data_IF_562465629762
#
_entry.id   IF_562465629762
#
_cell.length_a   1.000
_cell.length_b   1.000
_cell.length_c   1.000
_cell.angle_alpha   90.00
_cell.angle_beta   90.00
_cell.angle_gamma   90.00
#
_symmetry.space_group_name_H-M   'P 1'
#
loop_
_entity.id
_entity.type
_entity.pdbx_description
1 polymer ?
#
# COMPACT_ATOMS: atom_id res chain seq x y z
N UNK A 1 1.10 2.57 13.10
CA UNK A 1 -0.07 3.64 13.81
C UNK A 1 -1.57 3.64 13.69
N UNK A 2 -1.80 3.96 14.67
CA UNK A 2 -3.41 4.18 15.38
C UNK A 2 -3.77 5.18 13.97
N UNK A 3 -4.83 5.43 13.05
CA UNK A 3 -5.28 5.64 12.19
C UNK A 3 -6.36 6.48 12.73
N UNK A 4 -6.52 8.39 12.69
CA UNK A 4 -7.71 8.97 13.28
C UNK A 4 -8.26 9.11 11.70
N UNK A 5 -8.49 9.33 10.84
CA UNK A 5 -8.78 9.90 9.65
C UNK A 5 -8.23 9.16 8.15
N UNK A 6 -9.26 8.38 7.31
CA UNK A 6 -8.44 7.84 6.30
C UNK A 6 -9.51 7.84 4.96
N UNK A 7 -9.06 8.66 3.96
CA UNK A 7 -9.48 8.73 2.46
C UNK A 7 -8.82 7.63 1.76
N UNK A 8 -9.45 7.63 0.66
CA UNK A 8 -8.99 6.79 -0.35
C UNK A 8 -9.79 7.60 -1.68
N UNK A 9 -8.51 7.92 -2.74
CA UNK A 9 -8.51 8.57 -3.54
C UNK A 9 -8.92 7.97 -4.79
N UNK A 10 -7.86 6.62 -5.22
CA UNK A 10 -7.66 6.12 -5.89
C UNK A 10 -7.34 4.24 -5.72
N UNK A 11 -8.37 3.46 -6.08
CA UNK A 11 -8.36 2.18 -6.14
C UNK A 11 -8.13 1.43 -6.88
N UNK A 12 -6.81 0.39 -6.83
CA UNK A 12 -6.93 -0.93 -7.90
C UNK A 12 -5.90 -0.04 -9.20
N UNK A 13 -5.41 1.00 -8.86
CA UNK A 13 -4.60 1.71 -10.50
C UNK A 13 -3.49 0.59 -10.37
N UNK A 14 -3.12 1.04 -11.78
CA UNK A 14 -1.42 0.08 -12.20
C UNK A 14 -0.28 1.87 -12.20
N UNK A 15 0.65 1.58 -11.82
CA UNK A 15 1.75 2.39 -12.08
C UNK A 15 3.01 2.65 -13.21
N UNK A 16 2.16 1.61 -14.04
CA UNK A 16 2.81 1.30 -15.05
C UNK A 16 2.66 2.33 -16.14
N UNK A 17 3.49 2.60 -16.80
CA UNK A 17 3.45 3.86 -17.95
C UNK A 17 2.62 4.01 -19.41
N UNK A 18 2.53 2.30 -19.38
CA UNK A 18 1.28 2.23 -20.57
C UNK A 18 1.02 0.50 -20.02
N UNK A 19 0.34 0.30 -19.41
CA UNK A 19 -0.27 -0.89 -18.84
C UNK A 19 -1.24 -1.30 -19.99
N UNK A 20 -0.90 -3.15 -19.87
CA UNK A 20 -1.55 -4.16 -20.64
C UNK A 20 -3.13 -3.85 -20.36
N UNK A 21 -3.97 -4.27 -21.05
CA UNK A 21 -5.78 -4.47 -20.55
C UNK A 21 -5.52 -5.38 -19.56
N UNK A 22 -4.68 -6.59 -19.15
CA UNK A 22 -5.18 -7.45 -18.26
C UNK A 22 -4.33 -7.23 -16.94
N UNK A 23 -3.27 -6.36 -17.27
CA UNK A 23 -2.93 -5.56 -16.02
C UNK A 23 -4.18 -4.46 -15.16
N UNK A 24 -4.55 -3.77 -16.39
CA UNK A 24 -5.45 -3.14 -15.49
C UNK A 24 -6.67 -3.51 -14.90
N UNK A 25 -7.46 -4.54 -15.76
CA UNK A 25 -8.14 -5.82 -15.33
C UNK A 25 -7.99 -6.61 -14.04
N UNK A 26 -6.62 -6.93 -13.93
CA UNK A 26 -6.10 -7.52 -12.50
C UNK A 26 -6.13 -6.62 -11.57
N UNK A 27 -5.09 -5.36 -11.55
CA UNK A 27 -4.98 -4.29 -10.60
C UNK A 27 -6.97 -4.01 -9.98
N UNK A 28 -7.48 -3.61 -11.20
CA UNK A 28 -9.35 -3.37 -10.64
C UNK A 28 -9.38 -4.22 -9.26
N UNK A 29 -9.51 -6.00 -8.84
CA UNK A 29 -9.25 -7.02 -8.29
C UNK A 29 -8.71 -6.24 -6.64
N UNK A 30 -8.09 -6.01 -6.73
CA UNK A 30 -6.82 -5.16 -5.46
C UNK A 30 -8.03 -3.91 -5.16
N UNK A 31 -8.90 -3.85 -3.82
CA UNK A 31 -10.05 -2.73 -3.75
C UNK A 31 -9.96 -3.16 -2.30
N UNK A 32 -8.87 -1.82 -1.40
CA UNK A 32 -9.18 -2.34 -0.18
C UNK A 32 -10.20 -1.30 0.36
N UNK A 33 -10.88 -1.18 1.22
CA UNK A 33 -12.08 -0.62 1.94
C UNK A 33 -10.88 -0.04 3.11
N UNK A 34 -11.71 1.17 3.90
CA UNK A 34 -11.61 1.47 4.41
C UNK A 34 -10.71 0.69 6.15
N UNK A 35 -11.57 -0.19 6.12
CA UNK A 35 -11.28 -1.04 7.27
C UNK A 35 -9.86 -1.90 7.39
N UNK A 36 -9.67 -2.48 5.94
CA UNK A 36 -8.36 -3.32 5.86
C UNK A 36 -7.41 -2.15 5.81
N UNK A 37 -7.68 -0.46 5.26
CA UNK A 37 -6.23 0.11 5.33
C UNK A 37 -6.09 0.67 6.65
N UNK A 38 -7.15 0.69 7.84
CA UNK A 38 -6.65 0.76 9.15
C UNK A 38 -5.81 -0.29 10.10
N UNK A 39 -6.74 -1.46 9.55
CA UNK A 39 -6.03 -2.53 10.23
C UNK A 39 -4.54 -2.74 9.76
N UNK A 40 -4.29 -2.46 8.44
CA UNK A 40 -3.19 -2.60 7.93
C UNK A 40 -2.12 -1.21 8.54
N UNK A 41 -2.26 -0.22 8.30
CA UNK A 41 -1.63 1.15 9.21
C UNK A 41 -1.72 0.39 10.57
N UNK A 42 -2.48 -0.18 11.17
CA UNK A 42 -2.23 -0.49 12.78
C UNK A 42 -1.16 -1.71 12.87
N UNK A 43 -1.22 -2.49 11.90
CA UNK A 43 -0.46 -3.85 12.27
C UNK A 43 0.38 -4.17 11.37
N UNK A 44 1.27 -3.29 10.35
CA UNK A 44 2.16 -3.48 9.63
C UNK A 44 3.48 -3.17 10.36
N UNK A 45 4.75 -3.75 10.00
CA UNK A 45 5.83 -3.08 10.50
C UNK A 45 6.23 -1.99 9.49
N UNK A 46 6.61 -1.00 10.49
CA UNK A 46 7.29 0.23 10.36
C UNK A 46 8.74 0.40 10.32
N UNK A 47 9.11 1.28 9.27
CA UNK A 47 10.64 1.20 8.94
C UNK A 47 10.80 2.74 8.27
N UNK A 48 11.79 3.54 8.56
CA UNK A 48 12.36 4.52 7.85
C UNK A 48 12.52 4.92 6.63
N UNK A 49 13.10 3.40 6.21
CA UNK A 49 13.87 2.55 5.11
C UNK A 49 13.22 1.69 4.67
N UNK A 50 13.12 2.04 2.86
CA UNK A 50 12.65 1.68 1.82
C UNK A 50 13.20 0.02 1.73
N UNK A 51 13.13 -1.03 2.54
CA UNK A 51 13.43 -2.08 3.40
C UNK A 51 12.82 -3.27 2.16
N UNK A 52 11.47 -3.28 1.75
CA UNK A 52 10.73 -4.42 1.04
C UNK A 52 10.87 -3.85 -0.36
N UNK A 53 10.68 -2.84 -0.57
CA UNK A 53 10.51 -2.61 -2.30
C UNK A 53 10.97 -3.27 -3.18
N UNK A 54 12.41 -3.70 -3.07
CA UNK A 54 13.15 -4.33 -3.75
C UNK A 54 12.11 -6.02 -4.08
N UNK A 55 11.84 -6.63 -2.82
CA UNK A 55 11.22 -7.82 -2.65
C UNK A 55 9.63 -7.78 -3.12
N UNK A 56 9.11 -7.13 -2.99
CA UNK A 56 7.66 -6.91 -2.59
C UNK A 56 6.99 -5.59 -3.37
N UNK A 57 7.72 -4.74 -4.51
CA UNK A 57 7.06 -4.40 -5.43
C UNK A 57 5.86 -4.89 -6.43
N UNK A 58 4.79 -4.01 -5.56
CA UNK A 58 3.49 -4.22 -6.97
C UNK A 58 3.40 -3.43 -7.96
N UNK A 59 3.05 -3.44 -9.06
CA UNK A 59 2.59 -2.13 -9.87
C UNK A 59 1.10 -2.01 -9.29
N UNK A 60 0.00 -2.94 -8.90
CA UNK A 60 -1.22 -2.66 -8.49
C UNK A 60 -1.17 -1.98 -7.07
N UNK A 61 -1.68 -0.66 -7.10
CA UNK A 61 -1.71 0.32 -5.82
C UNK A 61 -3.17 0.66 -5.81
N UNK A 62 -3.32 0.98 -4.27
CA UNK A 62 -3.94 2.26 -3.93
C UNK A 62 -3.65 3.59 -3.60
N UNK A 63 -4.70 4.65 -3.55
CA UNK A 63 -3.56 5.55 -2.83
C UNK A 63 -4.73 6.54 -1.97
N UNK A 64 -4.48 7.72 -1.13
CA UNK A 64 -5.16 8.85 -0.72
C UNK A 64 -4.33 9.21 0.27
N UNK A 65 -5.39 9.91 1.36
CA UNK A 65 -4.66 10.38 2.30
C UNK A 65 -5.23 10.09 4.04
N UNK A 66 -3.98 10.02 4.97
CA UNK A 66 -4.32 9.49 5.84
C UNK A 66 -4.06 10.73 7.23
N UNK A 67 -4.50 10.85 8.06
CA UNK A 67 -4.12 11.62 9.78
C UNK A 67 -4.00 10.38 10.95
N UNK A 68 -2.79 10.23 11.56
CA UNK A 68 -2.39 9.61 12.65
C UNK A 68 -2.88 10.23 13.36
N UNK A 69 -3.57 9.38 14.55
CA UNK A 69 -3.97 10.20 16.20
C UNK A 69 -2.47 10.68 16.56
N UNK A 70 -1.40 10.48 16.59
CA UNK A 70 -0.20 11.44 16.83
C UNK A 70 -0.19 13.00 15.79
N UNK A 71 -0.65 13.33 15.11
CA UNK A 71 -1.04 14.28 14.80
C UNK A 71 -0.08 14.45 13.15
N UNK A 72 0.90 12.99 12.97
CA UNK A 72 1.54 12.87 11.58
C UNK A 72 0.24 12.82 10.80
N UNK A 73 0.59 13.59 9.49
CA UNK A 73 -0.42 13.42 8.32
C UNK A 73 0.19 13.35 6.90
N UNK A 74 -0.73 12.93 6.12
CA UNK A 74 -0.04 12.29 4.86
C UNK A 74 -0.28 11.95 3.42
N UNK A 75 0.14 11.56 2.74
CA UNK A 75 -0.31 11.17 1.08
C UNK A 75 0.02 9.55 1.39
N UNK A 76 -0.67 8.54 1.34
CA UNK A 76 -0.32 6.99 1.36
C UNK A 76 -0.54 6.33 -0.23
N UNK A 77 0.34 5.26 -0.52
CA UNK A 77 0.24 4.39 -1.67
C UNK A 77 0.30 3.57 -0.53
N UNK A 78 -0.40 2.40 -1.06
CA UNK A 78 -0.87 1.06 -0.70
C UNK A 78 -0.17 -0.26 -2.08
N UNK A 79 0.49 -0.85 -2.22
CA UNK A 79 0.04 -1.79 -2.92
C UNK A 79 0.31 -3.12 -2.69
N UNK A 80 -0.37 -3.89 -4.03
CA UNK A 80 -1.18 -5.44 -3.33
C UNK A 80 -0.41 -6.23 -2.79
N UNK A 81 0.69 -6.61 -2.86
CA UNK A 81 1.85 -7.01 -2.02
C UNK A 81 1.96 -6.36 -0.48
N UNK A 82 0.89 -5.70 -0.25
CA UNK A 82 1.43 -5.41 1.42
C UNK A 82 2.67 -4.04 1.94
N UNK A 83 3.23 -3.94 0.82
CA UNK A 83 3.88 -2.39 1.03
C UNK A 83 3.31 -1.53 0.83
N UNK A 84 3.30 -0.36 1.88
CA UNK A 84 2.67 0.81 1.59
C UNK A 84 3.73 1.53 1.98
N UNK A 85 3.58 2.97 1.93
CA UNK A 85 4.26 4.18 2.03
C UNK A 85 3.24 5.61 2.37
N UNK A 86 3.84 6.14 3.62
CA UNK A 86 3.27 7.46 3.87
C UNK A 86 4.31 8.62 3.17
N UNK A 87 3.83 9.86 2.54
CA UNK A 87 4.85 10.93 2.42
C UNK A 87 4.04 11.49 3.28
N UNK A 88 4.65 12.00 4.31
CA UNK A 88 3.75 13.34 5.28
C UNK A 88 4.19 14.27 4.65
N UNK A 89 3.25 15.51 5.63
CA UNK A 89 3.03 16.86 5.01
C UNK A 89 4.24 17.83 5.05
N UNK A 90 5.43 16.73 5.84
CA UNK A 90 6.80 17.40 5.75
C UNK A 90 8.04 16.96 5.13
N UNK A 91 7.32 16.01 3.99
CA UNK A 91 8.09 15.79 3.03
C UNK A 91 9.07 14.24 3.20
N UNK A 92 9.04 14.03 4.44
CA UNK A 92 9.23 12.64 5.05
C UNK A 92 8.54 11.38 4.40
N UNK A 93 9.24 9.96 4.55
CA UNK A 93 8.69 8.82 3.88
C UNK A 93 8.46 7.87 5.19
N UNK A 94 7.65 7.20 5.43
CA UNK A 94 7.48 6.31 6.26
C UNK A 94 6.71 4.86 5.46
N UNK A 95 7.56 3.73 5.48
CA UNK A 95 7.65 2.67 5.05
C UNK A 95 6.76 1.70 5.92
N UNK A 96 5.83 1.32 5.68
CA UNK A 96 4.92 -0.10 6.00
C UNK A 96 4.68 -1.38 5.36
N UNK A 97 4.84 -2.45 5.78
CA UNK A 97 4.83 -3.74 5.18
C UNK A 97 3.84 -4.93 5.84
N UNK A 98 3.31 -5.26 5.10
CA UNK A 98 2.34 -6.53 6.18
C UNK A 98 1.92 -7.76 5.50
N UNK A 99 2.33 -8.73 5.36
CA UNK A 99 2.75 -9.90 4.12
C UNK A 99 0.94 -11.10 4.19
N UNK A 100 0.65 -10.39 5.43
CA UNK A 100 -0.65 -11.37 5.80
C UNK A 100 -1.20 -10.16 5.36
N UNK A 101 -2.05 -9.89 4.52
CA UNK A 101 -3.02 -8.57 4.59
C UNK A 101 -4.60 -8.81 4.44
N UNK A 102 -4.88 -10.38 4.00
CA UNK A 102 -6.21 -10.76 3.64
C UNK A 102 -6.91 -10.37 2.34
N UNK A 103 -5.88 -9.46 1.65
CA UNK A 103 -6.57 -8.64 0.20
C UNK A 103 -6.00 -9.49 -0.47
N UNK A 104 -6.99 -9.24 -1.92
CA UNK A 104 -6.86 -10.05 -2.97
C UNK A 104 -5.63 -9.16 -4.12
N UNK A 105 -4.73 -9.94 -3.62
CA UNK A 105 -3.22 -9.65 -4.32
C UNK A 105 -3.24 -10.37 -5.85
N UNK A 106 -3.46 -9.28 -6.62
CA UNK A 106 -2.77 -10.05 -8.02
C UNK A 106 -1.85 -10.31 -8.98
N UNK A 107 -0.55 -10.28 -7.72
CA UNK A 107 0.63 -10.68 -8.15
C UNK A 107 1.04 -11.44 -7.39
N UNK A 108 -0.02 -12.19 -6.35
CA UNK A 108 0.53 -13.58 -5.23
C UNK A 108 1.70 -14.39 -5.82
N UNK A 109 2.14 -14.67 -5.17
CA UNK A 109 3.51 -15.80 -5.93
C UNK A 109 4.63 -15.16 -6.73
N UNK A 110 4.63 -14.19 -7.25
CA UNK A 110 5.77 -13.01 -7.79
C UNK A 110 6.72 -12.59 -6.79
N UNK A 111 6.43 -12.18 -5.63
CA UNK A 111 7.01 -11.66 -4.56
C UNK A 111 8.03 -12.55 -3.24
N UNK A 112 9.17 -12.15 -3.15
CA UNK A 112 10.12 -12.63 -2.30
C UNK A 112 10.90 -14.14 -3.43
N UNK A 113 12.24 -14.20 -2.73
CA UNK A 113 12.95 -15.82 -3.10
C UNK A 113 12.11 -16.57 -2.03
N UNK A 114 10.76 -17.17 -2.66
CA UNK A 114 10.31 -18.34 -1.66
C UNK A 114 11.75 -19.68 -2.13
N UNK A 115 12.24 -19.89 -1.19
CA UNK A 115 12.87 -21.09 -0.77
C UNK A 115 12.48 -21.91 -0.15
#
# INVERSE_FOLDING_TARGET
MTVKNIEIKNIGITVTKAPGEGEIKACKKFKPNKNQLIKFFKSSEESKENKWLHEYYSSCVSTGNVEFENGVSGEWVLQSSGLGRVITDNNDSIYFFQKDNSREDPMAGTYGLDN
#
